data_IF_541009548038
#
_entry.id   IF_541009548038
#
_cell.length_a   1.000
_cell.length_b   1.000
_cell.length_c   1.000
_cell.angle_alpha   90.00
_cell.angle_beta   90.00
_cell.angle_gamma   90.00
#
_symmetry.space_group_name_H-M   'P 1'
#
loop_
_entity.id
_entity.type
_entity.pdbx_description
1 polymer ?
#
# COMPACT_ATOMS: atom_id res chain seq x y z
N UNK A 1 18.22 38.44 -3.22
CA UNK A 1 17.40 37.69 -4.59
C UNK A 1 16.30 38.67 -4.49
N UNK A 2 16.01 38.44 -6.00
CA UNK A 2 14.76 39.20 -6.09
C UNK A 2 13.70 38.36 -5.59
N UNK A 3 12.97 39.38 -4.54
CA UNK A 3 11.85 38.74 -4.41
C UNK A 3 10.55 38.20 -5.62
N UNK A 4 10.09 36.80 -5.47
CA UNK A 4 9.67 36.07 -6.55
C UNK A 4 8.16 36.94 -6.82
N UNK A 5 7.79 37.71 -7.58
CA UNK A 5 6.81 38.95 -7.46
C UNK A 5 5.83 38.00 -8.71
N UNK A 6 4.60 37.46 -8.38
CA UNK A 6 3.86 36.31 -9.17
C UNK A 6 2.74 37.43 -9.94
N UNK A 7 2.73 38.97 -9.60
CA UNK A 7 1.50 39.52 -9.14
C UNK A 7 0.26 39.21 -8.32
N UNK A 8 0.17 38.05 -7.45
CA UNK A 8 -0.40 37.47 -6.68
C UNK A 8 0.05 37.52 -5.25
N UNK A 9 -0.55 38.64 -4.65
CA UNK A 9 0.31 38.55 -3.29
C UNK A 9 0.08 37.66 -2.28
N UNK A 10 -1.28 36.44 -2.31
CA UNK A 10 -0.95 35.41 -1.72
C UNK A 10 -0.25 34.28 -2.21
N UNK A 11 -0.05 34.50 -3.71
CA UNK A 11 0.97 32.82 -3.86
C UNK A 11 2.66 33.49 -3.14
N UNK A 12 2.71 35.01 -3.93
CA UNK A 12 3.93 35.22 -3.14
C UNK A 12 4.11 34.97 -1.92
N UNK A 13 3.10 34.55 -0.83
CA UNK A 13 3.80 34.58 0.65
C UNK A 13 3.74 32.69 0.94
N UNK A 14 2.69 32.06 -0.13
CA UNK A 14 2.80 30.55 0.30
C UNK A 14 4.24 30.61 -0.62
N UNK A 15 4.97 30.89 -1.75
CA UNK A 15 5.96 30.34 -2.45
C UNK A 15 7.11 30.90 -1.39
N UNK A 16 6.97 31.91 -0.47
CA UNK A 16 8.63 32.58 -0.01
C UNK A 16 7.73 31.54 1.57
N UNK A 17 6.50 31.26 1.79
CA UNK A 17 6.65 29.92 3.52
C UNK A 17 7.22 28.64 2.83
N UNK A 18 6.60 27.96 1.76
CA UNK A 18 7.08 26.78 0.71
C UNK A 18 8.83 26.63 0.90
N UNK A 19 9.08 28.13 0.27
CA UNK A 19 10.39 28.06 -0.22
C UNK A 19 11.82 28.37 1.09
N UNK A 20 10.87 28.81 2.70
CA UNK A 20 11.59 28.34 3.81
C UNK A 20 11.73 27.49 4.69
N UNK A 21 10.69 26.41 4.09
CA UNK A 21 10.61 25.26 4.87
C UNK A 21 10.95 24.25 4.07
N UNK A 22 11.01 23.84 2.46
CA UNK A 22 12.02 23.07 2.18
C UNK A 22 13.55 23.10 1.79
N UNK A 23 14.25 22.18 1.61
CA UNK A 23 15.16 22.52 1.67
C UNK A 23 16.14 21.97 0.61
N UNK A 24 15.34 20.93 -0.47
CA UNK A 24 15.70 19.50 -1.29
C UNK A 24 15.80 21.02 -2.64
N UNK A 25 16.71 20.52 -2.65
CA UNK A 25 17.67 21.72 -4.02
C UNK A 25 16.78 21.85 -5.63
N UNK A 26 16.32 20.25 -5.80
CA UNK A 26 15.92 19.94 -6.85
C UNK A 26 14.34 20.58 -6.88
N UNK A 27 13.14 20.22 -5.86
CA UNK A 27 12.15 20.81 -5.54
C UNK A 27 11.95 22.58 -5.57
N UNK A 28 13.02 23.06 -5.31
CA UNK A 28 13.42 24.61 -4.53
C UNK A 28 13.47 24.76 -6.35
N UNK A 29 14.15 24.41 -6.74
CA UNK A 29 14.35 24.90 -8.46
C UNK A 29 13.35 24.96 -8.96
N UNK A 30 12.25 23.94 -8.72
CA UNK A 30 11.42 23.78 -10.11
C UNK A 30 10.29 24.89 -9.33
N UNK A 31 9.96 25.17 -8.12
CA UNK A 31 9.22 26.10 -7.69
C UNK A 31 9.93 27.62 -8.23
N UNK A 32 10.99 27.66 -8.16
CA UNK A 32 11.85 29.34 -8.57
C UNK A 32 11.68 29.37 -10.46
N UNK A 33 11.82 28.08 -10.89
CA UNK A 33 11.80 27.64 -12.52
C UNK A 33 10.01 28.25 -13.01
N UNK A 34 9.02 27.62 -12.48
CA UNK A 34 7.95 27.83 -12.37
C UNK A 34 7.68 29.34 -12.25
N UNK A 35 8.06 30.61 -11.33
CA UNK A 35 8.10 31.67 -10.61
C UNK A 35 8.91 32.68 -12.45
N UNK A 36 10.19 32.43 -12.78
CA UNK A 36 10.41 32.95 -13.96
C UNK A 36 9.80 32.46 -14.66
N UNK A 37 9.23 31.84 -15.04
CA UNK A 37 8.25 31.22 -16.46
C UNK A 37 6.91 31.79 -15.88
N UNK A 38 6.69 32.52 -15.08
CA UNK A 38 5.34 33.35 -14.70
C UNK A 38 4.21 32.24 -14.72
N UNK A 39 4.26 30.65 -14.68
CA UNK A 39 3.38 29.54 -14.68
C UNK A 39 2.77 30.22 -12.99
N UNK A 40 1.66 31.14 -13.10
CA UNK A 40 0.61 30.83 -12.26
C UNK A 40 -0.32 29.74 -11.67
N UNK A 41 -0.72 29.44 -13.18
CA UNK A 41 -1.75 28.83 -12.76
C UNK A 41 -1.10 27.54 -12.31
N UNK A 42 0.37 26.78 -12.44
CA UNK A 42 0.36 25.72 -11.97
C UNK A 42 1.52 25.92 -10.55
N UNK A 43 1.80 27.47 -9.94
CA UNK A 43 2.24 27.34 -8.68
C UNK A 43 0.95 26.99 -8.19
N UNK A 44 -0.20 27.64 -8.30
CA UNK A 44 -1.10 27.94 -7.22
C UNK A 44 -1.66 25.87 -7.20
N UNK A 45 -1.73 25.36 -8.13
CA UNK A 45 -2.14 24.09 -8.10
C UNK A 45 -1.32 23.10 -7.06
N UNK A 46 0.35 23.49 -7.38
CA UNK A 46 1.18 22.92 -6.16
C UNK A 46 1.17 23.70 -4.73
N UNK A 47 1.27 24.78 -4.67
CA UNK A 47 1.01 25.00 -3.16
C UNK A 47 -0.33 25.36 -2.53
N UNK A 48 -1.36 25.68 -3.50
CA UNK A 48 -2.05 26.20 -2.56
C UNK A 48 -3.39 24.39 -2.29
N UNK A 49 -3.10 23.45 -2.69
CA UNK A 49 -3.73 22.29 -2.35
C UNK A 49 -2.75 21.14 -1.78
N UNK A 50 -3.03 20.89 -0.50
CA UNK A 50 -2.41 19.61 -0.04
C UNK A 50 -2.78 18.61 -0.30
N UNK A 51 -1.76 17.34 -0.49
CA UNK A 51 -2.64 16.46 -0.65
C UNK A 51 -3.05 15.70 0.86
N UNK A 52 -4.09 14.92 0.59
CA UNK A 52 -5.22 14.51 1.65
C UNK A 52 -5.10 12.58 1.60
N UNK A 53 -5.30 12.00 3.00
CA UNK A 53 -5.05 11.03 2.77
C UNK A 53 -6.07 9.82 2.86
N UNK A 54 -5.84 9.37 1.61
CA UNK A 54 -6.62 8.38 0.75
C UNK A 54 -6.73 7.00 1.36
N UNK A 55 -7.78 6.27 0.31
CA UNK A 55 -7.72 4.97 0.66
C UNK A 55 -6.63 4.03 0.88
N UNK A 56 -5.64 4.32 0.45
CA UNK A 56 -4.24 3.44 0.19
C UNK A 56 -2.89 4.39 0.80
N UNK A 57 -3.25 5.68 1.53
CA UNK A 57 -2.17 6.41 1.96
C UNK A 57 -2.56 7.73 1.27
N UNK A 58 -1.01 8.38 1.97
CA UNK A 58 -0.43 8.91 0.05
C UNK A 58 0.04 9.11 -1.05
N UNK A 59 -0.33 9.08 -1.66
CA UNK A 59 0.10 9.11 -3.51
C UNK A 59 -0.19 10.20 -4.53
N UNK A 60 0.85 10.63 -4.80
CA UNK A 60 1.30 11.65 -5.93
C UNK A 60 2.28 11.57 -6.75
N UNK A 61 2.49 12.11 -8.10
CA UNK A 61 3.57 12.52 -8.54
C UNK A 61 4.58 13.49 -7.38
N UNK A 62 5.87 12.67 -8.25
CA UNK A 62 6.93 13.19 -6.99
C UNK A 62 7.41 14.71 -7.79
N UNK A 63 7.41 15.68 -7.02
CA UNK A 63 7.68 17.04 -7.27
C UNK A 63 7.80 18.10 -6.30
N UNK A 64 7.87 19.25 -6.80
CA UNK A 64 7.57 20.27 -6.10
C UNK A 64 6.12 20.68 -5.28
N UNK A 65 5.93 21.95 -4.41
CA UNK A 65 4.64 22.24 -3.35
C UNK A 65 4.60 21.08 -3.02
N UNK A 66 2.90 21.52 -2.05
CA UNK A 66 1.66 21.01 -1.11
C UNK A 66 1.31 19.70 -1.89
N UNK A 67 0.72 19.70 -2.96
CA UNK A 67 0.32 19.15 -3.77
C UNK A 67 1.04 17.31 -4.54
N UNK A 68 2.47 17.37 -4.10
CA UNK A 68 2.89 16.59 -4.58
C UNK A 68 3.44 16.04 -3.34
N UNK A 69 4.42 14.65 -3.93
CA UNK A 69 5.51 14.02 -2.90
C UNK A 69 6.70 14.55 -3.40
N UNK A 70 7.01 14.98 -1.98
CA UNK A 70 8.68 15.39 -1.96
C UNK A 70 9.04 15.19 -0.43
N UNK A 71 10.59 15.84 -0.43
CA UNK A 71 10.86 15.20 1.05
C UNK A 71 10.33 16.00 2.43
N UNK A 72 9.76 17.48 1.73
CA UNK A 72 8.72 18.80 2.75
C UNK A 72 7.83 17.94 2.99
N UNK A 73 6.94 16.99 2.57
CA UNK A 73 5.74 16.94 2.25
C UNK A 73 5.78 15.16 3.25
N UNK A 74 7.11 14.55 3.46
CA UNK A 74 7.39 12.94 3.64
C UNK A 74 7.66 13.36 5.55
N UNK A 75 8.33 14.70 5.74
CA UNK A 75 8.68 15.36 6.80
C UNK A 75 7.15 15.54 7.40
N UNK A 76 6.56 16.45 6.92
CA UNK A 76 5.67 17.32 7.33
C UNK A 76 4.11 16.17 7.94
N UNK A 77 4.36 15.10 6.72
CA UNK A 77 3.31 13.97 7.42
C UNK A 77 3.79 13.02 8.61
N UNK A 78 5.15 12.91 8.38
CA UNK A 78 6.00 11.88 9.14
C UNK A 78 6.00 12.68 10.75
N UNK A 79 5.89 13.48 11.08
CA UNK A 79 5.85 14.71 12.19
C UNK A 79 4.29 14.86 12.80
N UNK A 80 3.50 14.94 11.85
CA UNK A 80 2.23 14.45 12.27
C UNK A 80 1.65 13.07 12.81
N UNK A 81 2.23 12.11 12.12
CA UNK A 81 2.18 10.82 12.39
C UNK A 81 2.59 10.44 13.70
N UNK A 82 3.35 11.18 14.51
CA UNK A 82 4.52 11.23 15.33
C UNK A 82 3.14 11.50 16.31
N UNK A 83 3.24 12.86 16.11
CA UNK A 83 2.23 13.48 17.21
C UNK A 83 0.70 12.51 17.46
N UNK A 84 0.47 12.41 16.52
CA UNK A 84 -0.99 11.48 16.26
C UNK A 84 -0.83 9.86 17.29
N UNK A 85 0.40 9.49 16.67
CA UNK A 85 0.69 7.85 17.32
C UNK A 85 0.93 8.23 18.74
N UNK A 86 1.49 9.72 19.36
CA UNK A 86 1.69 9.69 20.67
C UNK A 86 0.68 9.73 21.52
N UNK A 87 -0.53 10.65 21.01
CA UNK A 87 -1.32 10.54 21.64
C UNK A 87 -2.62 9.35 21.62
N UNK A 88 -2.62 8.47 20.94
CA UNK A 88 -3.53 7.29 20.42
C UNK A 88 -2.56 6.02 20.63
N UNK A 89 -1.57 5.90 21.03
CA UNK A 89 -0.58 4.66 21.27
C UNK A 89 -0.10 4.86 22.45
N UNK A 90 -0.20 4.64 23.34
CA UNK A 90 0.49 5.05 25.01
C UNK A 90 1.69 4.15 24.96
N UNK A 91 1.61 2.94 24.08
CA UNK A 91 2.89 2.24 24.22
C UNK A 91 4.23 2.24 22.94
N UNK A 92 3.78 3.21 22.06
CA UNK A 92 4.62 3.79 21.16
C UNK A 92 6.43 3.59 21.42
N UNK A 93 6.29 4.44 22.57
CA UNK A 93 7.97 4.55 23.31
C UNK A 93 8.83 3.11 23.49
N UNK A 94 7.87 2.11 23.78
CA UNK A 94 8.50 0.76 24.04
C UNK A 94 8.59 0.06 22.89
N UNK A 95 7.11 0.44 22.15
CA UNK A 95 7.15 -0.94 21.01
C UNK A 95 7.72 -0.43 19.42
N UNK A 96 7.82 0.71 19.57
CA UNK A 96 8.07 1.54 18.16
C UNK A 96 7.43 1.52 16.74
N UNK A 97 7.97 1.65 15.78
CA UNK A 97 7.13 1.80 14.34
C UNK A 97 8.31 0.44 13.23
N UNK A 98 7.70 0.20 12.15
CA UNK A 98 8.16 -0.74 11.16
C UNK A 98 8.15 0.49 10.40
N UNK A 99 9.36 0.42 9.88
CA UNK A 99 9.55 1.24 8.22
C UNK A 99 9.84 0.43 7.10
N UNK A 100 9.28 0.15 6.29
CA UNK A 100 9.63 -0.41 4.72
C UNK A 100 9.32 0.42 3.53
N UNK A 101 10.08 0.09 2.86
CA UNK A 101 10.11 1.00 1.04
C UNK A 101 10.66 0.22 -0.14
N UNK A 102 9.85 0.27 -1.09
CA UNK A 102 10.32 -0.69 -2.27
C UNK A 102 10.80 -0.30 -3.39
N UNK A 103 11.39 -0.34 -4.86
CA UNK A 103 12.29 -0.03 -5.74
C UNK A 103 12.02 1.38 -6.35
N UNK A 104 10.92 2.43 -5.67
CA UNK A 104 10.77 3.51 -6.27
C UNK A 104 12.10 4.40 -6.45
N UNK A 105 11.86 5.49 -7.07
CA UNK A 105 12.90 6.49 -7.25
C UNK A 105 12.37 7.69 -5.22
N UNK A 106 13.17 7.75 -4.60
CA UNK A 106 13.46 8.59 -2.82
C UNK A 106 13.03 6.92 -2.17
N UNK A 107 11.81 6.13 -2.71
CA UNK A 107 11.82 5.38 -1.54
C UNK A 107 12.56 5.30 0.12
N UNK A 108 14.02 4.61 -0.35
CA UNK A 108 14.97 4.38 0.02
C UNK A 108 15.25 5.59 0.63
N UNK A 109 15.66 7.10 0.25
CA UNK A 109 16.10 8.31 1.57
C UNK A 109 14.55 8.71 2.29
N UNK A 110 13.44 8.54 1.72
CA UNK A 110 12.19 8.69 2.55
C UNK A 110 11.86 8.07 3.80
N UNK A 111 12.16 6.49 3.49
CA UNK A 111 12.45 5.92 4.50
C UNK A 111 13.06 6.13 5.93
N UNK A 112 14.57 6.50 5.09
CA UNK A 112 15.47 7.27 6.40
C UNK A 112 15.11 8.49 6.80
N UNK A 113 14.34 9.41 6.18
CA UNK A 113 13.69 10.86 6.85
C UNK A 113 12.87 10.53 7.80
N UNK A 114 12.02 9.06 7.58
CA UNK A 114 10.75 8.62 8.42
C UNK A 114 11.73 8.25 9.52
N UNK A 115 12.27 7.35 9.40
CA UNK A 115 13.41 6.99 10.60
C UNK A 115 13.97 7.73 11.32
N UNK A 116 14.39 8.80 10.75
CA UNK A 116 14.92 10.10 11.28
C UNK A 116 13.99 10.77 12.37
N UNK A 117 12.50 11.14 12.01
CA UNK A 117 11.90 11.92 12.88
C UNK A 117 11.34 11.21 14.10
N UNK A 118 11.37 9.61 13.78
CA UNK A 118 10.85 8.86 15.01
C UNK A 118 12.08 8.84 15.87
N UNK A 119 13.08 8.82 15.47
CA UNK A 119 14.36 8.38 16.53
C UNK A 119 14.45 9.32 17.50
N UNK A 120 14.53 11.11 16.90
CA UNK A 120 14.63 11.95 17.00
C UNK A 120 13.11 12.50 17.94
N UNK A 121 11.88 11.79 17.87
CA UNK A 121 10.83 12.24 18.72
C UNK A 121 11.14 10.85 20.16
N UNK A 122 12.07 10.35 20.66
CA UNK A 122 12.41 9.15 20.96
C UNK A 122 11.76 7.79 20.74
N UNK A 123 11.38 7.33 19.72
CA UNK A 123 10.55 6.52 19.18
C UNK A 123 11.22 5.17 18.73
N UNK A 124 11.26 4.46 19.07
CA UNK A 124 12.23 3.34 18.66
C UNK A 124 12.09 2.75 17.15
N UNK A 125 13.28 2.16 16.06
CA UNK A 125 12.84 2.62 14.71
C UNK A 125 13.14 0.84 13.87
N UNK A 126 12.21 0.25 13.39
CA UNK A 126 12.76 -1.12 12.72
C UNK A 126 12.78 -0.82 11.40
N UNK A 127 13.89 -0.39 10.95
CA UNK A 127 13.82 0.06 9.40
C UNK A 127 14.58 -1.37 9.11
N UNK A 128 13.62 -1.91 7.44
CA UNK A 128 14.06 -2.79 6.60
C UNK A 128 15.57 -2.24 6.10
N UNK A 129 16.67 -2.88 6.02
CA UNK A 129 17.66 -2.70 5.73
C UNK A 129 18.36 -2.50 4.20
N UNK A 130 17.06 -3.04 3.11
CA UNK A 130 17.17 -3.61 1.76
C UNK A 130 15.46 -3.37 1.82
N UNK A 131 15.48 -3.01 0.10
CA UNK A 131 14.21 -2.88 -0.54
C UNK A 131 13.19 -4.52 0.27
N UNK A 132 12.30 -3.76 0.49
CA UNK A 132 11.09 -4.83 1.00
C UNK A 132 9.89 -4.71 0.57
N UNK A 133 9.29 -5.88 0.50
CA UNK A 133 7.58 -5.98 0.05
C UNK A 133 6.56 -5.14 1.08
N UNK A 134 5.70 -4.89 0.44
CA UNK A 134 4.70 -4.39 1.63
C UNK A 134 4.50 -5.62 2.65
N UNK A 135 3.82 -6.66 2.92
CA UNK A 135 3.46 -7.58 3.44
C UNK A 135 4.46 -8.01 4.33
N UNK A 136 5.55 -7.61 4.16
CA UNK A 136 6.78 -7.31 5.27
C UNK A 136 6.44 -6.62 6.66
N UNK A 137 6.03 -5.41 6.41
CA UNK A 137 5.57 -4.46 7.24
C UNK A 137 4.79 -4.88 7.96
N UNK A 138 3.67 -4.89 7.29
CA UNK A 138 2.40 -5.29 8.12
C UNK A 138 2.79 -6.80 8.84
N UNK A 139 3.36 -7.39 8.48
CA UNK A 139 3.81 -9.17 9.11
C UNK A 139 4.66 -8.47 10.74
N UNK A 140 5.66 -7.64 10.06
CA UNK A 140 6.85 -6.94 11.21
C UNK A 140 6.11 -6.24 11.99
N UNK A 141 4.99 -5.48 12.23
CA UNK A 141 4.45 -4.92 13.29
C UNK A 141 3.69 -5.97 13.74
N UNK A 142 3.07 -7.35 13.40
CA UNK A 142 2.24 -7.85 14.66
C UNK A 142 3.19 -8.90 15.38
N UNK A 143 4.86 -9.42 14.63
CA UNK A 143 5.65 -10.03 14.99
C UNK A 143 6.61 -9.84 16.16
N UNK A 144 6.72 -7.82 16.14
CA UNK A 144 7.79 -7.45 16.76
C UNK A 144 6.32 -6.37 17.99
N UNK A 145 4.74 -6.94 17.62
CA UNK A 145 4.23 -5.87 18.03
C UNK A 145 3.94 -4.54 18.38
N UNK A 146 5.03 -3.69 16.89
CA UNK A 146 4.99 -2.85 16.99
C UNK A 146 3.81 -1.93 17.17
N UNK A 147 3.87 -0.20 17.78
CA UNK A 147 2.78 0.65 17.46
C UNK A 147 2.25 0.66 16.18
N UNK A 148 2.76 0.94 15.30
CA UNK A 148 2.90 1.36 13.32
C UNK A 148 3.51 0.59 12.55
N UNK A 149 3.18 0.81 11.65
CA UNK A 149 4.22 0.36 10.44
C UNK A 149 3.91 1.52 9.11
N UNK A 150 4.85 2.14 8.59
CA UNK A 150 5.02 2.76 7.83
C UNK A 150 5.53 2.20 6.17
N UNK A 151 5.29 2.42 5.15
CA UNK A 151 5.57 1.53 3.72
C UNK A 151 5.80 2.54 2.76
N UNK A 152 6.96 3.01 2.46
CA UNK A 152 6.85 4.10 1.33
C UNK A 152 6.72 3.27 0.15
N UNK A 153 5.70 4.09 -1.03
CA UNK A 153 5.77 2.96 -2.22
C UNK A 153 3.88 3.65 -2.61
N UNK A 154 4.01 3.39 -3.95
CA UNK A 154 3.09 4.26 -4.52
C UNK A 154 2.17 3.06 -5.28
N UNK A 155 2.80 1.57 -4.70
CA UNK A 155 2.32 0.36 -5.40
C UNK A 155 2.65 0.33 -6.99
N UNK A 156 1.87 0.24 -7.89
CA UNK A 156 2.04 0.08 -9.70
C UNK A 156 1.62 1.67 -9.82
N UNK A 157 1.79 2.75 -9.34
CA UNK A 157 1.27 3.65 -10.25
C UNK A 157 2.60 3.76 -10.78
N UNK A 158 2.72 4.90 -11.89
CA UNK A 158 4.12 5.44 -12.90
C UNK A 158 5.38 5.41 -11.83
N UNK A 159 6.55 5.03 -12.33
CA UNK A 159 8.11 5.23 -12.01
C UNK A 159 7.91 7.09 -11.54
N UNK A 160 7.03 7.87 -12.05
CA UNK A 160 7.20 9.33 -11.28
C UNK A 160 6.45 9.54 -9.98
N UNK A 161 5.84 8.40 -9.34
CA UNK A 161 4.79 8.55 -8.72
C UNK A 161 5.52 8.33 -7.48
N UNK A 162 5.26 8.29 -6.10
CA UNK A 162 5.64 7.42 -5.20
C UNK A 162 4.42 7.93 -4.07
N UNK A 163 4.46 6.98 -2.45
CA UNK A 163 3.47 7.27 -1.58
C UNK A 163 4.22 6.87 -0.01
N UNK A 164 3.06 7.11 0.38
CA UNK A 164 3.20 6.64 2.56
C UNK A 164 1.73 5.97 2.65
N UNK A 165 2.15 4.62 3.18
CA UNK A 165 1.06 3.74 3.43
C UNK A 165 1.20 3.61 5.14
N UNK A 166 0.17 3.45 5.41
CA UNK A 166 0.33 3.55 7.20
C UNK A 166 -0.35 2.22 7.42
N UNK A 167 0.48 1.48 8.52
CA UNK A 167 -0.65 -0.47 9.08
C UNK A 167 -0.37 0.90 10.59
N UNK A 168 -1.37 0.31 11.39
CA UNK A 168 -1.90 -0.03 12.45
C UNK A 168 -1.43 -1.09 13.47
N UNK A 169 -1.25 -0.97 15.02
CA UNK A 169 -1.05 -1.71 15.61
C UNK A 169 -1.47 -3.47 15.72
N UNK A 170 -2.59 -3.31 14.98
CA UNK A 170 -3.27 -4.72 14.16
C UNK A 170 -2.75 -5.19 13.18
N UNK A 171 -1.46 -4.04 12.74
CA UNK A 171 -1.08 -5.12 11.20
C UNK A 171 -1.78 -4.46 9.77
N UNK A 172 -3.12 -4.26 10.16
CA UNK A 172 -3.89 -3.80 9.23
C UNK A 172 -3.44 -2.41 9.16
N UNK A 173 -3.92 -1.94 7.08
CA UNK A 173 -3.84 -0.51 6.84
C UNK A 173 -5.15 -0.12 7.73
N UNK A 174 -4.48 1.48 7.71
CA UNK A 174 -5.53 2.49 8.08
C UNK A 174 -6.85 2.90 7.46
N UNK A 175 -7.82 3.03 8.06
CA UNK A 175 -8.90 3.60 7.18
C UNK A 175 -8.53 4.83 7.14
N UNK A 176 -9.13 5.50 5.88
CA UNK A 176 -8.96 6.91 5.74
C UNK A 176 -10.58 7.32 5.72
N UNK A 177 -10.61 8.75 6.42
CA UNK A 177 -11.69 9.50 7.01
C UNK A 177 -13.03 9.34 5.86
N UNK A 178 -13.96 9.02 6.07
CA UNK A 178 -14.84 8.75 4.95
C UNK A 178 -15.09 10.32 3.89
N UNK A 179 -14.81 11.28 4.75
CA UNK A 179 -14.74 13.00 4.14
C UNK A 179 -14.16 13.05 2.82
N UNK A 180 -12.97 12.24 2.31
CA UNK A 180 -12.22 12.22 1.31
C UNK A 180 -12.13 11.22 0.74
N UNK A 181 -12.14 11.13 -0.55
CA UNK A 181 -12.64 10.33 -1.71
C UNK A 181 -11.17 10.08 -2.53
N UNK A 182 -10.42 8.92 -2.76
CA UNK A 182 -9.25 8.78 -3.69
C UNK A 182 -9.65 7.96 -5.04
N UNK A 183 -9.53 8.95 -6.34
CA UNK A 183 -9.34 8.50 -7.58
C UNK A 183 -9.23 7.18 -8.16
N UNK A 184 -9.49 7.08 -9.78
CA UNK A 184 -9.56 5.99 -10.43
C UNK A 184 -7.97 5.66 -10.80
N UNK A 185 -7.98 4.54 -11.31
CA UNK A 185 -6.83 3.45 -11.38
C UNK A 185 -5.81 3.65 -12.73
N UNK A 186 -4.77 3.71 -12.57
CA UNK A 186 -3.86 2.51 -13.33
C UNK A 186 -3.83 0.99 -12.45
N UNK A 187 -3.63 -0.11 -13.29
CA UNK A 187 -3.57 -1.32 -12.61
C UNK A 187 -2.88 -2.89 -13.21
N UNK A 188 -1.56 -3.14 -12.90
CA UNK A 188 -1.49 -4.19 -13.37
C UNK A 188 -2.19 -5.44 -14.23
N UNK A 189 -3.38 -5.68 -13.33
CA UNK A 189 -4.99 -6.26 -14.26
C UNK A 189 -5.09 -5.98 -15.60
N UNK A 190 -3.95 -4.71 -16.36
CA UNK A 190 -3.56 -4.55 -17.68
C UNK A 190 -3.38 -5.47 -18.73
N UNK A 191 -3.10 -7.09 -17.72
CA UNK A 191 -2.85 -8.39 -18.43
C UNK A 191 -1.56 -8.61 -19.31
N UNK A 192 -1.58 -9.20 -20.29
CA UNK A 192 -0.58 -9.43 -21.45
C UNK A 192 0.25 -8.32 -21.77
N UNK A 193 0.13 -7.35 -21.64
CA UNK A 193 1.01 -6.08 -21.59
C UNK A 193 1.93 -5.99 -20.63
N UNK A 194 1.59 -5.76 -19.27
CA UNK A 194 2.54 -5.88 -18.17
C UNK A 194 3.28 -6.91 -17.96
N UNK A 195 3.04 -8.04 -18.65
CA UNK A 195 3.63 -9.49 -18.49
C UNK A 195 4.82 -9.71 -19.53
N UNK A 196 4.53 -8.95 -20.86
CA UNK A 196 5.34 -8.84 -21.90
C UNK A 196 6.75 -9.63 -22.35
N UNK A 197 7.53 -8.84 -21.29
CA UNK A 197 8.71 -8.81 -20.80
C UNK A 197 9.30 -10.47 -19.81
N UNK A 198 8.17 -10.64 -18.70
CA UNK A 198 8.09 -12.15 -18.36
C UNK A 198 7.64 -12.88 -18.75
N UNK A 199 7.06 -13.14 -20.19
CA UNK A 199 6.57 -13.95 -21.58
C UNK A 199 7.78 -14.55 -22.50
N UNK A 200 8.39 -13.16 -22.36
CA UNK A 200 9.56 -13.10 -23.25
C UNK A 200 10.47 -14.00 -22.63
N UNK A 201 11.32 -13.62 -21.02
CA UNK A 201 11.70 -14.36 -20.31
C UNK A 201 11.76 -15.67 -20.08
N UNK A 202 10.14 -15.75 -19.90
CA UNK A 202 9.77 -17.45 -19.72
C UNK A 202 9.90 -18.15 -21.34
N UNK A 203 9.43 -17.98 -21.96
CA UNK A 203 10.10 -18.61 -23.23
C UNK A 203 11.09 -18.82 -23.85
N UNK A 204 12.10 -17.80 -23.74
CA UNK A 204 13.66 -18.06 -23.70
C UNK A 204 13.90 -19.54 -22.89
N UNK A 205 13.77 -19.61 -21.82
CA UNK A 205 13.64 -20.09 -20.72
C UNK A 205 12.97 -21.65 -20.37
N UNK A 206 11.98 -21.90 -21.25
CA UNK A 206 10.83 -22.77 -21.29
C UNK A 206 9.87 -22.88 -20.16
N UNK A 207 10.28 -21.84 -19.40
CA UNK A 207 9.08 -21.76 -17.64
C UNK A 207 8.02 -21.84 -18.59
N UNK A 208 6.66 -22.90 -17.83
CA UNK A 208 5.40 -23.10 -18.32
C UNK A 208 4.58 -21.88 -17.35
N UNK A 209 5.32 -21.55 -16.05
CA UNK A 209 4.77 -20.21 -15.28
C UNK A 209 5.16 -19.30 -14.83
N UNK A 210 4.55 -18.14 -14.97
CA UNK A 210 4.99 -16.74 -14.67
C UNK A 210 4.09 -16.40 -13.48
N UNK A 211 4.81 -16.19 -12.51
CA UNK A 211 4.26 -15.61 -10.93
C UNK A 211 5.02 -13.78 -11.18
N UNK A 212 4.47 -13.38 -11.14
CA UNK A 212 4.92 -11.36 -11.34
C UNK A 212 4.13 -10.94 -10.42
N UNK A 213 4.92 -10.06 -9.18
CA UNK A 213 3.90 -8.97 -8.67
C UNK A 213 4.35 -7.63 -9.40
N UNK A 214 3.90 -6.48 -8.38
CA UNK A 214 3.79 -5.68 -8.37
C UNK A 214 5.14 -4.53 -7.75
N UNK A 215 5.60 -3.73 -7.64
CA UNK A 215 6.46 -2.83 -7.57
C UNK A 215 7.05 -2.98 -6.08
N UNK A 216 5.71 -3.34 -4.84
CA UNK A 216 6.03 -3.44 -3.46
C UNK A 216 4.97 -4.79 -2.93
N UNK A 217 5.25 -5.61 -4.13
CA UNK A 217 4.74 -6.91 -3.90
C UNK A 217 3.27 -6.92 -3.01
N UNK A 218 2.37 -6.27 -3.14
CA UNK A 218 1.12 -6.55 -2.70
C UNK A 218 0.74 -6.91 -3.43
N UNK A 219 0.48 -7.99 -4.95
CA UNK A 219 -0.38 -8.23 -6.02
C UNK A 219 0.26 -9.36 -6.52
N UNK A 220 -0.64 -9.87 -7.09
CA UNK A 220 0.13 -11.30 -7.56
C UNK A 220 -0.61 -11.35 -9.26
N UNK A 221 0.04 -11.53 -9.77
CA UNK A 221 -0.53 -12.09 -11.63
C UNK A 221 0.04 -13.31 -11.91
N UNK A 222 -0.82 -13.87 -12.78
CA UNK A 222 -0.24 -15.66 -12.80
C UNK A 222 -0.20 -15.97 -14.50
N UNK A 223 0.67 -16.47 -14.71
CA UNK A 223 -0.01 -16.57 -16.12
C UNK A 223 0.40 -18.12 -16.32
N UNK A 224 -0.23 -18.83 -17.37
CA UNK A 224 0.38 -20.13 -17.69
C UNK A 224 0.26 -20.58 -19.29
N UNK A 225 1.72 -20.67 -19.97
CA UNK A 225 1.65 -21.40 -21.04
C UNK A 225 1.14 -22.75 -21.26
N UNK A 226 0.14 -22.33 -22.67
CA UNK A 226 -0.94 -23.15 -23.06
C UNK A 226 -0.23 -23.81 -25.05
N UNK A 227 -1.08 -24.69 -25.43
CA UNK A 227 -0.71 -24.89 -26.68
C UNK A 227 -1.40 -23.54 -27.81
N UNK A 228 -2.18 -22.72 -26.77
CA UNK A 228 -2.25 -21.40 -28.16
C UNK A 228 -1.33 -20.42 -27.55
N UNK A 229 -0.48 -20.49 -27.08
CA UNK A 229 0.10 -19.52 -26.04
C UNK A 229 -0.01 -19.23 -24.59
N UNK A 230 0.20 -17.52 -23.92
CA UNK A 230 0.10 -17.52 -22.73
C UNK A 230 -1.12 -16.96 -22.25
N UNK A 231 -1.65 -17.43 -21.58
CA UNK A 231 -2.68 -17.58 -21.22
C UNK A 231 -2.61 -16.69 -19.67
N UNK A 232 -3.08 -15.62 -19.42
CA UNK A 232 -3.00 -14.73 -18.07
C UNK A 232 -4.49 -15.05 -17.17
N UNK A 233 -4.50 -15.21 -16.03
CA UNK A 233 -5.34 -15.53 -15.12
C UNK A 233 -6.10 -14.02 -14.48
N UNK A 234 -7.30 -14.17 -14.85
CA UNK A 234 -7.74 -13.03 -13.80
C UNK A 234 -8.34 -13.38 -11.94
N UNK A 235 -7.86 -12.45 -11.42
CA UNK A 235 -7.71 -12.42 -9.92
C UNK A 235 -8.90 -12.88 -9.29
N UNK A 236 -9.81 -13.04 -10.10
CA UNK A 236 -11.41 -13.89 -9.59
C UNK A 236 -10.72 -15.77 -10.02
N UNK A 237 -9.67 -16.28 -11.04
CA UNK A 237 -9.50 -17.51 -11.23
C UNK A 237 -8.28 -17.84 -10.31
N UNK A 238 -7.74 -16.57 -10.19
CA UNK A 238 -6.91 -17.05 -8.81
C UNK A 238 -7.08 -17.35 -7.11
N UNK A 239 -7.61 -16.53 -6.98
CA UNK A 239 -8.69 -16.01 -6.03
C UNK A 239 -9.62 -17.40 -5.76
N UNK A 240 -9.97 -18.10 -6.76
CA UNK A 240 -10.46 -19.48 -6.64
C UNK A 240 -9.53 -20.81 -6.63
N UNK A 241 -8.64 -20.34 -7.46
CA UNK A 241 -7.83 -21.48 -6.60
C UNK A 241 -7.28 -21.62 -5.83
N UNK A 242 -6.41 -20.43 -5.11
CA UNK A 242 -6.25 -20.31 -3.67
C UNK A 242 -6.89 -20.36 -2.85
N UNK A 243 -8.18 -20.23 -2.55
CA UNK A 243 -9.05 -20.57 -1.40
C UNK A 243 -9.66 -21.69 -1.72
N UNK A 244 -9.87 -22.94 -2.80
CA UNK A 244 -9.61 -24.07 -2.98
C UNK A 244 -8.93 -24.71 -2.17
N UNK A 245 -7.56 -24.42 -2.11
CA UNK A 245 -5.75 -24.62 -2.01
C UNK A 245 -6.00 -24.48 -0.40
N UNK A 246 -6.24 -23.66 -0.28
CA UNK A 246 -6.33 -22.98 1.44
C UNK A 246 -7.34 -24.13 1.82
N UNK A 247 -8.23 -23.92 1.72
CA UNK A 247 -9.78 -24.85 2.58
C UNK A 247 -8.58 -26.56 2.39
N UNK A 248 -8.14 -27.11 0.97
CA UNK A 248 -7.86 -28.13 1.15
C UNK A 248 -6.90 -28.54 2.28
N UNK A 249 -5.96 -27.80 2.06
CA UNK A 249 -4.79 -27.80 2.92
C UNK A 249 -4.72 -28.19 4.22
N UNK A 250 -5.67 -27.05 4.87
CA UNK A 250 -6.51 -27.05 5.99
C UNK A 250 -6.73 -28.33 7.01
N UNK A 251 -7.70 -28.49 5.81
CA UNK A 251 -8.90 -29.35 6.17
C UNK A 251 -7.86 -30.57 6.59
N UNK A 252 -6.92 -31.14 5.66
CA UNK A 252 -6.67 -32.15 5.89
C UNK A 252 -5.52 -32.06 7.19
N UNK A 253 -5.17 -31.30 7.82
CA UNK A 253 -4.33 -31.09 8.88
C UNK A 253 -5.23 -30.24 10.30
N UNK A 254 -6.55 -30.14 10.00
CA UNK A 254 -7.63 -29.90 11.03
C UNK A 254 -9.36 -30.67 10.36
N UNK A 255 -9.11 -32.35 11.14
CA UNK A 255 -10.37 -32.84 10.81
C UNK A 255 -11.69 -32.43 11.93
N UNK A 256 -11.31 -32.11 13.08
CA UNK A 256 -12.28 -31.90 13.84
C UNK A 256 -12.31 -30.46 14.82
N UNK A 257 -12.81 -30.05 13.93
CA UNK A 257 -12.62 -28.18 14.26
C UNK A 257 -14.62 -27.82 13.67
N UNK A 258 -14.82 -27.15 14.62
CA UNK A 258 -16.10 -26.68 14.38
C UNK A 258 -15.91 -25.73 13.11
N UNK A 259 -16.64 -26.04 11.87
CA UNK A 259 -16.54 -25.39 10.80
C UNK A 259 -16.66 -23.82 10.65
N UNK A 260 -18.12 -23.80 11.68
CA UNK A 260 -18.76 -22.37 11.99
C UNK A 260 -17.97 -21.31 12.53
N UNK A 261 -16.51 -21.66 12.71
CA UNK A 261 -14.96 -21.21 13.28
C UNK A 261 -14.45 -20.94 12.04
N UNK A 262 -14.85 -21.40 11.22
CA UNK A 262 -13.94 -21.14 9.98
C UNK A 262 -14.47 -20.32 8.92
N UNK A 263 -13.71 -19.23 8.22
CA UNK A 263 -13.92 -18.01 7.50
C UNK A 263 -13.08 -17.80 6.21
N UNK A 264 -13.48 -17.57 5.06
CA UNK A 264 -13.00 -16.89 4.61
C UNK A 264 -13.73 -15.67 3.61
N UNK A 265 -13.27 -14.76 3.35
CA UNK A 265 -13.99 -13.21 3.06
C UNK A 265 -13.27 -12.96 1.18
N UNK A 266 -14.41 -12.12 0.84
CA UNK A 266 -13.98 -11.47 -0.65
C UNK A 266 -14.67 -9.95 -0.54
N UNK A 267 -13.93 -9.54 -1.90
CA UNK A 267 -15.06 -7.95 -2.05
C UNK A 267 -16.14 -8.13 -2.56
N UNK A 268 -16.98 -6.90 -2.51
CA UNK A 268 -18.36 -7.50 -3.04
C UNK A 268 -18.40 -7.32 -4.65
N UNK A 269 -17.79 -6.88 -5.24
CA UNK A 269 -16.89 -6.94 -6.71
C UNK A 269 -16.32 -7.74 -7.24
N UNK A 270 -15.63 -9.07 -6.22
CA UNK A 270 -15.60 -10.29 -6.53
C UNK A 270 -16.18 -11.34 -6.91
N UNK A 271 -15.96 -12.55 -7.80
CA UNK A 271 -16.83 -13.49 -8.08
C UNK A 271 -17.37 -14.08 -6.48
N UNK A 272 -18.05 -14.44 -6.37
CA UNK A 272 -19.07 -15.18 -5.25
C UNK A 272 -18.23 -16.70 -5.01
N UNK A 273 -16.82 -17.05 -5.31
CA UNK A 273 -16.91 -19.00 -5.64
C UNK A 273 -16.44 -19.01 -4.30
N UNK A 274 -15.89 -18.20 -3.88
CA UNK A 274 -15.94 -18.45 -1.63
C UNK A 274 -16.97 -19.10 -1.31
N UNK A 275 -17.94 -18.12 -1.81
CA UNK A 275 -19.33 -18.56 -0.67
C UNK A 275 -19.76 -19.48 -1.62
N UNK A 276 -19.78 -20.05 -2.64
CA UNK A 276 -20.51 -21.58 -3.33
C UNK A 276 -19.18 -22.50 -2.72
N UNK A 277 -18.07 -22.27 -2.38
CA UNK A 277 -17.31 -23.57 -1.51
C UNK A 277 -17.74 -23.97 -0.15
N UNK A 278 -17.73 -22.41 0.32
CA UNK A 278 -18.46 -22.47 2.14
C UNK A 278 -19.74 -23.15 1.75
N UNK A 279 -20.68 -22.95 0.86
CA UNK A 279 -21.83 -23.48 1.38
C UNK A 279 -21.91 -25.01 1.13
N UNK A 280 -20.90 -25.72 0.10
CA UNK A 280 -20.46 -26.94 -0.14
C UNK A 280 -20.06 -27.43 1.14
N UNK A 281 -18.72 -27.10 1.67
CA UNK A 281 -17.89 -27.22 2.44
C UNK A 281 -18.40 -27.24 3.83
N UNK A 282 -19.30 -26.40 4.49
CA UNK A 282 -19.53 -25.97 5.63
C UNK A 282 -19.06 -24.99 7.02
N UNK A 283 -17.77 -24.14 5.67
CA UNK A 283 -17.55 -23.35 6.47
C UNK A 283 -18.22 -21.58 6.05
N UNK A 284 -17.27 -20.60 6.54
CA UNK A 284 -18.34 -19.36 6.74
C UNK A 284 -18.27 -18.60 5.56
N UNK A 285 -18.35 -17.45 4.79
CA UNK A 285 -18.25 -16.77 4.13
C UNK A 285 -18.83 -15.22 4.38
N UNK A 286 -17.58 -14.21 4.33
CA UNK A 286 -18.41 -12.91 4.82
C UNK A 286 -18.13 -12.05 3.48
N UNK A 287 -19.08 -11.12 3.15
CA UNK A 287 -18.63 -10.00 1.93
C UNK A 287 -18.41 -8.73 2.33
N UNK A 288 -17.41 -7.98 1.68
CA UNK A 288 -17.40 -6.72 2.46
C UNK A 288 -17.27 -6.16 1.48
N UNK A 289 -16.88 -4.32 1.66
CA UNK A 289 -16.66 -3.13 0.51
C UNK A 289 -15.53 -3.78 -0.02
N UNK A 290 -15.31 -2.95 -1.13
CA UNK A 290 -14.36 -2.73 -2.08
C UNK A 290 -13.18 -2.23 -1.34
N UNK A 291 -11.61 -2.61 -1.64
CA UNK A 291 -10.96 -2.33 -0.86
C UNK A 291 -10.14 -2.92 0.10
N UNK A 292 -9.03 -4.03 0.26
CA UNK A 292 -8.66 -4.88 1.09
C UNK A 292 -8.53 -4.67 2.49
N UNK A 293 -8.62 -3.14 3.04
CA UNK A 293 -8.84 -2.82 4.33
C UNK A 293 -10.11 -2.83 5.42
N UNK A 294 -10.82 -3.47 4.09
CA UNK A 294 -12.32 -3.32 5.13
C UNK A 294 -12.62 -5.30 5.21
N UNK A 295 -11.35 -6.40 4.89
CA UNK A 295 -11.27 -7.37 5.33
C UNK A 295 -10.08 -7.97 5.96
N UNK A 296 -9.18 -6.84 5.79
CA UNK A 296 -8.19 -6.75 7.06
C UNK A 296 -8.65 -6.65 8.46
N UNK A 297 -9.55 -5.41 8.28
CA UNK A 297 -9.93 -5.12 9.33
C UNK A 297 -11.13 -6.25 10.09
N UNK A 298 -12.05 -7.12 8.84
CA UNK A 298 -13.04 -8.11 9.45
C UNK A 298 -12.29 -9.07 10.01
N UNK A 299 -10.92 -9.64 9.27
CA UNK A 299 -10.12 -10.46 9.76
C UNK A 299 -9.58 -10.16 11.54
N UNK A 300 -8.98 -8.97 11.51
CA UNK A 300 -8.37 -8.57 12.65
C UNK A 300 -9.94 -8.54 14.37
N UNK A 301 -11.03 -8.50 13.74
CA UNK A 301 -12.30 -8.54 14.50
C UNK A 301 -12.61 -10.17 14.92
N UNK A 302 -12.45 -11.38 13.69
CA UNK A 302 -12.89 -12.28 13.70
C UNK A 302 -11.11 -13.20 14.46
N UNK A 303 -10.02 -12.96 14.25
CA UNK A 303 -8.72 -13.34 15.38
C UNK A 303 -9.25 -13.16 16.10
N UNK A 304 -9.60 -12.05 17.09
CA UNK A 304 -10.39 -11.47 18.60
C UNK A 304 -11.10 -11.98 19.44
N UNK A 305 -12.19 -12.94 18.30
CA UNK A 305 -13.07 -13.96 19.03
C UNK A 305 -12.41 -14.84 18.50
N UNK A 306 -11.50 -15.33 18.41
CA UNK A 306 -10.50 -16.32 18.15
C UNK A 306 -10.87 -17.85 17.05
N UNK A 307 -11.80 -16.82 16.14
CA UNK A 307 -12.11 -17.69 15.13
C UNK A 307 -10.87 -17.92 13.62
N UNK A 308 -11.11 -18.24 12.92
CA UNK A 308 -10.09 -19.08 12.01
C UNK A 308 -10.32 -18.13 10.41
N UNK A 309 -9.16 -17.62 10.38
CA UNK A 309 -9.44 -17.25 8.82
C UNK A 309 -8.35 -17.57 7.81
N UNK A 310 -8.97 -18.46 6.50
CA UNK A 310 -8.28 -18.96 6.16
C UNK A 310 -7.59 -18.21 4.62
N UNK A 311 -8.20 -17.56 4.19
CA UNK A 311 -8.23 -16.90 3.02
C UNK A 311 -9.07 -15.69 2.58
N UNK A 312 -8.69 -14.58 2.27
CA UNK A 312 -9.43 -13.24 2.04
C UNK A 312 -8.59 -12.82 0.25
N UNK A 313 -9.37 -11.95 -0.69
CA UNK A 313 -9.54 -12.04 -1.60
C UNK A 313 -10.04 -10.61 -2.50
N UNK A 314 -9.58 -9.70 -3.24
CA UNK A 314 -10.13 -8.57 -4.04
C UNK A 314 -9.68 -9.05 -5.72
N UNK A 315 -10.91 -9.15 -6.35
CA UNK A 315 -10.66 -9.31 -7.67
C UNK A 315 -9.60 -8.27 -8.74
N UNK A 316 -9.22 -7.17 -8.07
CA UNK A 316 -8.25 -6.62 -8.55
C UNK A 316 -6.66 -7.30 -8.14
N UNK A 317 -6.56 -8.66 -8.15
CA UNK A 317 -4.93 -9.81 -7.85
C UNK A 317 -4.54 -9.34 -6.10
N UNK A 318 -5.12 -9.02 -5.51
CA UNK A 318 -4.69 -9.20 -3.99
C UNK A 318 -4.84 -10.11 -3.45
N UNK A 319 -4.65 -10.89 -2.58
CA UNK A 319 -4.80 -11.83 -1.80
C UNK A 319 -4.36 -12.05 -0.78
N UNK A 320 -4.75 -12.85 0.15
CA UNK A 320 -4.15 -13.19 1.87
C UNK A 320 -4.27 -14.61 2.20
N UNK A 321 -2.99 -15.27 2.08
CA UNK A 321 -3.47 -16.15 2.36
C UNK A 321 -3.28 -16.70 4.06
N UNK A 322 -3.96 -17.54 4.40
CA UNK A 322 -4.36 -17.20 5.83
C UNK A 322 -4.22 -16.01 6.92
N UNK A 323 -3.48 -15.78 8.00
CA UNK A 323 -3.77 -14.58 8.47
C UNK A 323 -3.04 -14.60 9.15
N UNK A 324 -1.50 -14.03 9.12
CA UNK A 324 -0.30 -13.83 9.48
C UNK A 324 -0.59 -12.32 8.85
N UNK A 325 -0.40 -12.12 7.88
CA UNK A 325 -0.16 -10.98 7.46
C UNK A 325 -1.65 -10.38 6.76
N UNK A 326 -2.22 -9.52 7.62
CA UNK A 326 -3.37 -9.09 7.58
C UNK A 326 -4.03 -7.55 6.78
N UNK A 327 -3.27 -8.01 5.41
CA UNK A 327 -3.06 -6.99 4.39
C UNK A 327 -2.81 -7.86 2.74
N UNK A 328 -2.97 -7.29 2.05
CA UNK A 328 -2.40 -8.41 0.86
C UNK A 328 -0.97 -9.04 0.88
N UNK A 329 -0.36 -10.25 0.19
CA UNK A 329 0.52 -10.75 0.12
C UNK A 329 0.53 -11.26 -1.51
N UNK A 330 1.63 -11.00 -1.97
CA UNK A 330 2.07 -11.44 -3.40
C UNK A 330 2.81 -12.66 -3.38
N UNK A 331 3.29 -12.48 -2.52
CA UNK A 331 4.49 -13.58 -2.37
C UNK A 331 4.05 -14.78 -1.94
#
# INVERSE_FOLDING_TARGET
MVEPYTGDELLNVEIAHWLKWDKNEKTRLGIKHLVEEKNISELKKLLFHRMEFGTAGLRARMGPGNAQMNDLTIIQTTQGMVKYCKETLPSLNSTGVVVGFDGRHNSYRWSRIVGTIFVNAGIPVYLFSRMCPTPYVAYGVRTLKAGCGIMITASHNPKEDNGYKVYWNNGAQVNPDPDFPTVKYPNPEEGKGALKLSMETADKFKSKVILANDPDADRLAVAERTDSGWRVFSGNEIGALLGWWCWTTWREKHQNVDLNDVYMLSSTVSSKILESIAKKEGFKFIETLTGFKWMGNETDTLLKANKNVLFAFEEAIGFMCGSQVIDKDGI
#
